data_IF_906411825143
#
_entry.id   IF_906411825143
#
_cell.length_a   1.000
_cell.length_b   1.000
_cell.length_c   1.000
_cell.angle_alpha   90.00
_cell.angle_beta   90.00
_cell.angle_gamma   90.00
#
_symmetry.space_group_name_H-M   'P 1'
#
loop_
_entity.id
_entity.type
_entity.pdbx_description
1 polymer ?
#
# COMPACT_ATOMS: atom_id res chain seq x y z
N UNK A 1 8.80 -0.29 10.05
CA UNK A 1 8.23 0.65 9.32
C UNK A 1 6.72 0.48 9.43
N UNK A 2 6.18 1.69 9.48
CA UNK A 2 5.09 1.70 10.09
C UNK A 2 4.20 2.15 8.25
N UNK A 3 3.40 1.24 8.09
CA UNK A 3 2.37 1.87 6.68
C UNK A 3 1.23 2.18 7.00
N UNK A 4 0.66 3.16 6.44
CA UNK A 4 -0.85 3.39 6.27
C UNK A 4 -1.41 2.87 5.01
N UNK A 5 -2.55 1.68 5.04
CA UNK A 5 -2.84 0.80 4.03
C UNK A 5 -4.35 1.40 3.67
N UNK A 6 -4.35 1.70 2.69
CA UNK A 6 -5.44 1.63 1.90
C UNK A 6 -6.06 1.12 1.03
N UNK A 7 -7.30 0.43 0.77
CA UNK A 7 -8.36 -0.20 -0.09
C UNK A 7 -8.56 0.41 -1.18
N UNK A 8 -8.30 -0.05 -2.48
CA UNK A 8 -9.37 0.39 -3.53
C UNK A 8 -10.39 -0.74 -4.45
N UNK A 9 -11.33 -0.37 -4.36
CA UNK A 9 -12.22 -1.44 -4.79
C UNK A 9 -12.24 -1.46 -6.43
N UNK A 10 -11.73 -3.06 -6.92
CA UNK A 10 -11.73 -2.61 -8.35
C UNK A 10 -12.56 -3.89 -8.48
N UNK A 11 -12.55 -4.11 -10.52
CA UNK A 11 -13.52 -5.30 -10.83
C UNK A 11 -12.43 -5.69 -12.20
N UNK A 12 -12.49 -7.28 -11.83
CA UNK A 12 -11.67 -7.77 -12.97
C UNK A 12 -12.53 -8.24 -14.26
N UNK A 13 -11.63 -8.64 -15.21
CA UNK A 13 -12.51 -8.83 -16.68
C UNK A 13 -13.44 -9.75 -16.34
N UNK A 14 -13.64 -11.01 -15.38
CA UNK A 14 -14.71 -11.76 -15.05
C UNK A 14 -15.56 -11.03 -14.65
N UNK A 15 -15.72 -9.38 -14.08
CA UNK A 15 -16.70 -9.21 -13.00
C UNK A 15 -16.64 -9.70 -11.50
N UNK A 16 -15.59 -10.28 -11.18
CA UNK A 16 -15.22 -10.06 -10.10
C UNK A 16 -14.72 -9.31 -9.31
N UNK A 17 -15.24 -8.61 -7.66
CA UNK A 17 -15.00 -7.59 -6.99
C UNK A 17 -12.88 -8.41 -6.95
N UNK A 18 -12.57 -7.07 -6.42
CA UNK A 18 -10.93 -7.57 -5.94
C UNK A 18 -10.62 -6.32 -4.92
N UNK A 19 -9.87 -6.28 -4.25
CA UNK A 19 -9.27 -4.80 -3.76
C UNK A 19 -7.45 -4.68 -3.73
N UNK A 20 -7.48 -3.60 -4.41
CA UNK A 20 -5.88 -3.41 -4.66
C UNK A 20 -5.90 -2.40 -3.21
N UNK A 21 -4.48 -2.69 -2.52
CA UNK A 21 -3.93 -2.00 -1.63
C UNK A 21 -2.97 -1.08 -1.90
N UNK A 22 -3.21 0.32 -0.98
CA UNK A 22 -2.21 1.16 -1.53
C UNK A 22 -1.45 1.93 -0.46
N UNK A 23 -0.19 2.36 -0.22
CA UNK A 23 0.20 3.04 0.58
C UNK A 23 0.72 4.36 0.14
N UNK A 24 1.54 4.75 0.64
CA UNK A 24 2.59 6.13 0.16
C UNK A 24 4.12 5.58 1.44
N UNK A 25 5.14 5.84 0.36
CA UNK A 25 6.57 5.57 1.36
C UNK A 25 7.12 6.93 1.88
N UNK A 26 7.52 7.83 2.56
CA UNK A 26 8.33 8.93 2.46
C UNK A 26 10.01 8.92 2.75
N UNK A 27 10.53 9.35 1.56
CA UNK A 27 12.13 9.05 1.96
C UNK A 27 12.59 10.46 3.04
N UNK A 28 12.66 9.93 4.13
CA UNK A 28 13.40 10.40 5.09
C UNK A 28 14.61 11.68 4.60
N UNK A 29 15.41 11.07 3.53
CA UNK A 29 16.60 12.29 3.11
C UNK A 29 16.09 13.78 2.28
N UNK A 30 14.77 13.62 1.55
CA UNK A 30 14.45 14.22 0.92
C UNK A 30 13.21 14.99 1.05
N UNK A 31 12.12 14.21 1.88
CA UNK A 31 11.12 14.68 2.06
C UNK A 31 9.81 14.46 1.60
N UNK A 32 10.40 13.37 -0.02
CA UNK A 32 9.46 13.23 -0.83
C UNK A 32 8.20 12.14 -0.83
N UNK A 33 7.48 11.87 -0.70
CA UNK A 33 6.44 10.86 -0.96
C UNK A 33 6.05 10.15 -1.99
N UNK A 34 6.16 8.99 -1.70
CA UNK A 34 5.91 8.00 -3.10
C UNK A 34 4.85 6.76 -2.70
N UNK A 35 4.09 7.16 -3.68
CA UNK A 35 2.80 6.25 -3.87
C UNK A 35 3.25 4.93 -4.40
N UNK A 36 2.74 3.85 -3.58
CA UNK A 36 3.15 2.44 -3.67
C UNK A 36 1.97 1.53 -3.89
N UNK A 37 1.74 0.53 -4.49
CA UNK A 37 1.22 -0.35 -4.17
C UNK A 37 1.34 -1.66 -3.18
N UNK A 38 0.90 -2.11 -2.18
CA UNK A 38 1.09 -3.23 -1.37
C UNK A 38 0.53 -4.47 -1.76
N UNK A 39 1.57 -5.48 -2.13
CA UNK A 39 0.77 -6.85 -2.17
C UNK A 39 1.48 -7.80 -1.30
N UNK A 40 0.34 -8.45 0.02
CA UNK A 40 0.83 -9.07 0.97
C UNK A 40 1.01 -10.43 0.60
N UNK A 41 1.71 -10.97 1.37
CA UNK A 41 1.77 -12.82 0.74
C UNK A 41 0.37 -13.40 1.39
N UNK A 42 0.39 -14.55 0.55
CA UNK A 42 -0.60 -15.48 0.93
C UNK A 42 -1.24 -15.69 2.30
N UNK A 43 -0.66 -16.03 2.56
CA UNK A 43 -0.88 -16.10 4.41
C UNK A 43 -0.69 -14.98 5.50
N UNK A 44 -0.83 -13.68 4.73
CA UNK A 44 -0.96 -12.48 5.67
C UNK A 44 -2.40 -12.33 5.47
N UNK A 45 -3.23 -12.40 6.82
CA UNK A 45 -4.48 -11.56 7.28
C UNK A 45 -4.57 -10.77 7.26
N UNK A 46 -5.48 -9.57 6.29
CA UNK A 46 -5.83 -8.38 7.22
C UNK A 46 -7.34 -8.03 7.42
N UNK A 47 -7.19 -7.47 8.33
CA UNK A 47 -8.62 -6.52 9.09
C UNK A 47 -9.58 -6.41 7.82
N UNK A 48 -10.43 -6.53 7.47
CA UNK A 48 -11.65 -6.10 6.77
C UNK A 48 -11.95 -4.64 6.53
N UNK A 49 -11.52 -4.16 7.77
CA UNK A 49 -12.02 -2.36 7.81
C UNK A 49 -10.65 -1.94 7.29
N UNK A 50 -10.83 -0.79 6.25
CA UNK A 50 -9.66 -0.09 6.08
C UNK A 50 -9.99 1.26 5.74
N UNK A 51 -8.81 2.42 6.00
CA UNK A 51 -7.73 2.46 6.23
C UNK A 51 -7.31 1.52 7.48
N UNK A 52 -6.40 1.10 7.70
CA UNK A 52 -5.32 0.53 8.69
C UNK A 52 -3.89 0.70 8.92
N UNK A 53 -3.24 0.79 9.82
CA UNK A 53 -2.03 0.64 10.00
C UNK A 53 -1.55 -0.57 10.21
N UNK A 54 -0.44 -0.63 9.51
CA UNK A 54 0.69 -1.77 9.35
C UNK A 54 2.04 -1.56 9.76
N UNK A 55 2.09 -2.30 10.78
CA UNK A 55 3.83 -2.20 11.49
C UNK A 55 4.33 -3.76 10.30
N UNK A 56 5.76 -3.42 10.13
CA UNK A 56 6.33 -4.45 9.26
C UNK A 56 7.80 -4.37 9.68
N UNK A 57 8.53 -5.02 9.89
CA UNK A 57 9.91 -5.02 9.74
C UNK A 57 10.46 -5.26 8.63
N UNK A 58 11.69 -4.26 8.57
CA UNK A 58 12.19 -3.61 6.74
C UNK A 58 12.48 -5.35 6.53
N UNK A 59 13.34 -6.59 6.90
CA UNK A 59 13.39 -7.78 6.48
C UNK A 59 12.30 -8.41 5.69
N UNK A 60 10.72 -8.07 6.07
CA UNK A 60 9.88 -8.28 5.45
C UNK A 60 9.03 -7.55 4.31
N UNK A 61 9.65 -6.42 3.94
CA UNK A 61 9.37 -5.55 3.10
C UNK A 61 10.65 -5.20 1.89
N UNK A 62 9.70 -5.79 0.76
CA UNK A 62 10.51 -5.39 -0.24
C UNK A 62 10.48 -4.65 -1.71
N UNK A 63 10.96 -3.34 -1.63
CA UNK A 63 10.24 -2.03 -2.75
C UNK A 63 10.83 -2.69 -4.33
N UNK A 64 9.88 -2.90 -5.20
CA UNK A 64 9.78 -3.14 -6.21
C UNK A 64 9.72 -2.22 -7.26
N UNK A 65 10.60 -1.31 -8.52
CA UNK A 65 9.84 -1.18 -9.40
C UNK A 65 9.46 -2.17 -10.65
N UNK A 66 8.49 -1.48 -11.34
CA UNK A 66 7.66 -2.36 -12.00
C UNK A 66 7.40 -1.33 -13.80
N UNK A 67 8.06 -1.60 -14.48
CA UNK A 67 7.86 -0.44 -15.68
C UNK A 67 6.33 -0.92 -16.19
N UNK A 68 5.32 0.21 -16.90
CA UNK A 68 4.60 -0.78 -17.21
C UNK A 68 4.20 0.27 -18.36
N UNK A 69 3.62 -0.46 -19.78
CA UNK A 69 3.28 0.12 -21.01
C UNK A 69 1.66 0.13 -20.97
N UNK A 70 0.90 1.00 -21.35
CA UNK A 70 -0.84 0.89 -22.11
C UNK A 70 -0.96 0.63 -23.54
N UNK A 71 -2.03 0.16 -23.75
CA UNK A 71 -2.29 0.20 -25.45
C UNK A 71 -1.95 1.46 -26.14
N UNK A 72 -1.68 2.54 -25.49
CA UNK A 72 -1.79 3.94 -26.59
C UNK A 72 -0.14 4.55 -26.71
N UNK A 73 0.83 3.21 -25.62
CA UNK A 73 1.94 3.46 -26.05
C UNK A 73 2.95 4.00 -24.68
N UNK A 74 1.82 4.57 -24.07
CA UNK A 74 2.16 5.45 -22.49
C UNK A 74 2.65 4.18 -21.93
N UNK A 75 3.96 5.01 -21.47
CA UNK A 75 4.67 4.11 -20.02
C UNK A 75 4.97 4.78 -19.22
N UNK A 76 5.24 4.29 -17.87
CA UNK A 76 5.69 4.43 -16.72
C UNK A 76 6.08 3.68 -15.89
N UNK A 77 6.65 4.33 -14.35
CA UNK A 77 7.31 3.14 -13.53
C UNK A 77 5.74 3.10 -12.37
N UNK A 78 5.67 2.22 -12.15
CA UNK A 78 5.37 1.72 -10.77
C UNK A 78 6.19 1.35 -9.54
N UNK A 79 6.17 1.49 -8.30
CA UNK A 79 6.06 0.81 -7.15
C UNK A 79 5.69 0.19 -6.30
N UNK A 80 5.78 -1.18 -6.50
CA UNK A 80 5.28 -2.12 -5.42
C UNK A 80 6.09 -2.46 -4.50
N UNK A 81 5.48 -1.94 -3.26
CA UNK A 81 6.12 -2.61 -1.78
C UNK A 81 5.34 -4.20 -1.62
N UNK A 82 6.48 -5.50 -1.80
CA UNK A 82 5.95 -6.78 -1.34
C UNK A 82 6.67 -7.18 0.25
N UNK A 83 5.23 -7.21 1.08
CA UNK A 83 5.36 -7.51 2.23
C UNK A 83 4.79 -9.16 2.60
N UNK A 84 5.74 -9.83 3.41
CA UNK A 84 6.01 -11.28 3.50
C UNK A 84 5.33 -11.37 5.07
N UNK A 85 5.40 -10.62 5.43
CA UNK A 85 4.74 -10.95 7.21
C UNK A 85 4.08 -9.22 7.64
N UNK A 86 3.83 -9.42 8.37
CA UNK A 86 2.78 -8.30 9.56
C UNK A 86 3.31 -8.36 10.90
N UNK A 87 4.29 -7.36 11.69
CA UNK A 87 4.40 -7.70 12.62
C UNK A 87 3.15 -7.05 13.67
N UNK A 88 2.36 -6.13 13.49
CA UNK A 88 1.37 -5.68 14.28
C UNK A 88 0.17 -4.75 13.39
N UNK A 89 -0.86 -4.69 13.98
CA UNK A 89 -1.69 -3.55 13.06
C UNK A 89 -2.16 -2.28 14.32
N UNK A 90 -2.76 -1.38 13.88
CA UNK A 90 -2.95 -0.40 14.67
C UNK A 90 -4.31 -0.08 13.74
N UNK A 91 -5.39 0.78 14.48
CA UNK A 91 -6.25 1.74 13.83
C UNK A 91 -5.77 2.55 13.09
N UNK A 92 -6.46 3.23 12.14
CA UNK A 92 -6.06 4.48 11.57
C UNK A 92 -6.63 5.35 11.94
N UNK A 93 -5.78 6.57 12.11
CA UNK A 93 -6.22 7.89 12.83
C UNK A 93 -6.35 9.17 11.82
N UNK A 94 -7.61 9.49 11.32
CA UNK A 94 -7.13 10.85 10.44
C UNK A 94 -7.29 11.71 11.52
N UNK A 95 -5.52 12.24 10.43
CA UNK A 95 -5.01 13.33 11.46
C UNK A 95 -5.70 14.77 11.14
N UNK A 96 -6.32 15.45 10.25
CA UNK A 96 -6.91 16.37 10.35
C UNK A 96 -8.17 16.67 11.38
N UNK A 97 -8.72 15.44 11.93
CA UNK A 97 -9.49 15.36 13.26
C UNK A 97 -8.68 15.65 14.07
N UNK A 98 -7.13 15.66 14.32
CA UNK A 98 -6.37 16.10 15.41
C UNK A 98 -5.87 17.94 15.22
N UNK A 99 -5.98 18.39 14.46
CA UNK A 99 -5.87 19.95 13.95
C UNK A 99 -6.66 20.88 14.70
N UNK A 100 -8.10 19.76 15.21
CA UNK A 100 -9.14 20.96 15.58
C UNK A 100 -9.24 21.05 17.03
N UNK A 101 -8.41 20.04 17.91
CA UNK A 101 -8.03 20.00 19.46
C UNK A 101 -7.40 21.41 20.08
#
# INVERSE_FOLDING_TARGET
MRLEVFGKQRTNKDGKPFTTYLSRITNMKTGEVLPVQVKFRMDVQLPKELPIIVNVEKKNANLVKEDWENENGETGVKHILWVSAVKSYEDYVDHTLDDFE
#
